data_IF_424771022856
#
_entry.id   IF_424771022856
#
_cell.length_a   1.000
_cell.length_b   1.000
_cell.length_c   1.000
_cell.angle_alpha   90.00
_cell.angle_beta   90.00
_cell.angle_gamma   90.00
#
_symmetry.space_group_name_H-M   'P 1'
#
loop_
_entity.id
_entity.type
_entity.pdbx_description
1 polymer ?
#
# COMPACT_ATOMS: atom_id res chain seq x y z
N UNK A 1 0.35 -32.02 4.54
CA UNK A 1 -0.69 -32.18 2.77
C UNK A 1 -2.03 -32.48 3.19
N UNK A 2 -2.89 -32.14 3.83
CA UNK A 2 -4.17 -32.69 3.42
C UNK A 2 -4.95 -31.99 1.84
N UNK A 3 -5.30 -32.50 1.00
CA UNK A 3 -5.83 -32.33 0.02
C UNK A 3 -7.17 -31.57 0.47
N UNK A 4 -7.28 -30.46 0.42
CA UNK A 4 -8.85 -29.72 0.62
C UNK A 4 -9.28 -29.73 -0.90
N UNK A 5 -10.14 -30.98 -0.26
CA UNK A 5 -11.18 -30.62 -1.52
C UNK A 5 -11.84 -29.56 -2.06
N UNK A 6 -11.68 -29.24 -3.48
CA UNK A 6 -12.05 -27.95 -3.89
C UNK A 6 -13.08 -27.91 -3.94
N UNK A 7 -14.23 -27.44 -3.28
CA UNK A 7 -15.64 -26.87 -2.87
C UNK A 7 -14.61 -25.19 -2.86
N UNK A 8 -15.14 -24.87 -4.25
CA UNK A 8 -14.89 -23.51 -4.63
C UNK A 8 -15.99 -22.85 -3.55
N UNK A 9 -15.54 -21.51 -2.61
CA UNK A 9 -16.90 -21.41 -1.89
C UNK A 9 -17.79 -20.55 -2.35
N UNK A 10 -18.97 -20.93 -2.36
CA UNK A 10 -20.39 -20.54 -2.63
C UNK A 10 -20.50 -19.52 -2.23
N UNK A 11 -20.46 -18.68 -3.90
CA UNK A 11 -21.77 -17.00 -4.12
C UNK A 11 -22.55 -17.15 -3.38
N UNK A 12 -23.20 -15.87 -2.59
CA UNK A 12 -24.25 -15.73 -2.60
C UNK A 12 -25.34 -16.14 -3.44
N UNK A 13 -26.62 -16.93 -3.21
CA UNK A 13 -27.49 -17.42 -3.52
C UNK A 13 -28.47 -16.60 -4.58
N UNK A 14 -29.00 -16.37 -5.01
CA UNK A 14 -29.83 -15.36 -6.04
C UNK A 14 -30.52 -15.09 -4.99
N UNK A 15 -31.47 -15.50 -4.09
CA UNK A 15 -32.53 -15.55 -2.97
C UNK A 15 -31.36 -14.39 -1.50
N UNK A 16 -30.31 -14.73 -1.53
CA UNK A 16 -29.22 -13.96 -0.42
C UNK A 16 -28.88 -12.55 -0.91
N UNK A 17 -28.74 -12.40 -1.97
CA UNK A 17 -28.55 -11.49 -2.89
C UNK A 17 -29.52 -9.84 -3.01
N UNK A 18 -31.03 -10.70 -3.30
CA UNK A 18 -31.81 -10.41 -3.88
C UNK A 18 -32.34 -9.41 -2.20
N UNK A 19 -32.11 -10.07 -1.22
CA UNK A 19 -32.71 -9.91 0.10
C UNK A 19 -31.91 -8.36 0.62
N UNK A 20 -29.95 -8.16 0.38
CA UNK A 20 -29.63 -7.65 0.55
C UNK A 20 -29.66 -6.39 -0.48
N UNK A 21 -30.05 -6.56 -1.63
CA UNK A 21 -30.31 -5.68 -2.55
C UNK A 21 -31.47 -4.70 -2.34
N UNK A 22 -32.72 -5.33 -1.95
CA UNK A 22 -34.20 -4.93 -1.65
C UNK A 22 -33.92 -3.75 -0.59
N UNK A 23 -33.14 -4.20 0.39
CA UNK A 23 -32.14 -3.11 1.73
C UNK A 23 -32.06 -2.33 1.09
N UNK A 24 -30.68 -2.30 0.28
CA UNK A 24 -30.48 -1.10 -0.16
C UNK A 24 -30.87 -0.04 -0.86
N UNK A 25 -32.32 -0.96 -2.09
CA UNK A 25 -32.75 0.11 -2.88
C UNK A 25 -34.11 1.13 -1.89
N UNK A 26 -34.47 -0.06 -0.93
CA UNK A 26 -35.43 0.85 0.40
C UNK A 26 -34.46 1.93 0.93
N UNK A 27 -33.37 1.90 0.63
CA UNK A 27 -32.51 3.00 1.73
C UNK A 27 -32.28 2.73 3.30
N UNK A 28 -32.17 0.98 3.49
CA UNK A 28 -32.22 0.89 4.98
C UNK A 28 -30.79 -0.08 4.59
N UNK A 29 -30.04 1.08 4.80
CA UNK A 29 -28.26 0.68 4.77
C UNK A 29 -28.30 -0.62 6.21
N UNK A 30 -28.13 0.38 7.52
CA UNK A 30 -27.97 -0.45 8.17
C UNK A 30 -28.30 -2.27 8.25
N UNK A 31 -29.48 -2.12 7.59
CA UNK A 31 -30.37 -3.83 7.48
C UNK A 31 -29.68 -4.32 6.71
N UNK A 32 -29.17 -3.57 5.45
CA UNK A 32 -28.52 -4.28 4.68
C UNK A 32 -27.32 -4.76 4.96
N UNK A 33 -26.75 -4.17 5.52
CA UNK A 33 -24.98 -4.53 6.23
C UNK A 33 -25.07 -5.40 7.44
N UNK A 34 -26.38 -5.62 7.84
CA UNK A 34 -26.72 -6.66 8.95
C UNK A 34 -26.88 -7.85 8.62
N UNK A 35 -27.65 -8.28 7.77
CA UNK A 35 -27.61 -8.92 6.89
C UNK A 35 -26.36 -9.36 6.81
N UNK A 36 -26.09 -8.85 5.82
CA UNK A 36 -24.50 -9.30 5.28
C UNK A 36 -23.68 -9.66 6.49
N UNK A 37 -23.53 -9.23 7.37
CA UNK A 37 -22.47 -9.71 8.50
C UNK A 37 -23.02 -10.94 9.34
N UNK A 38 -24.35 -11.66 8.99
CA UNK A 38 -25.19 -12.50 9.54
C UNK A 38 -24.93 -13.49 8.32
N UNK A 39 -25.04 -13.32 6.99
CA UNK A 39 -24.48 -14.09 6.09
C UNK A 39 -22.81 -14.35 5.70
N UNK A 40 -22.22 -13.77 5.99
CA UNK A 40 -20.55 -13.79 6.19
C UNK A 40 -20.27 -15.15 6.90
N UNK A 41 -19.33 -15.95 6.38
CA UNK A 41 -18.74 -17.46 6.24
C UNK A 41 -17.68 -17.73 5.59
N UNK A 42 -16.97 -17.99 6.54
CA UNK A 42 -15.73 -18.69 5.43
C UNK A 42 -15.83 -19.53 4.44
N UNK A 43 -17.06 -20.16 4.25
CA UNK A 43 -17.18 -21.03 3.26
C UNK A 43 -18.17 -20.47 1.79
N UNK A 44 -18.39 -19.47 1.82
CA UNK A 44 -19.46 -18.20 1.79
C UNK A 44 -18.85 -17.11 1.03
N UNK A 45 -18.67 -16.30 -0.11
CA UNK A 45 -17.93 -15.22 -0.66
C UNK A 45 -19.04 -14.02 -1.20
N UNK A 46 -18.81 -13.07 -0.57
CA UNK A 46 -19.37 -11.73 -0.71
C UNK A 46 -19.42 -11.66 -1.95
N UNK A 47 -20.65 -11.19 -2.81
CA UNK A 47 -20.82 -10.64 -3.78
C UNK A 47 -20.04 -9.15 -4.22
N UNK A 48 -19.46 -8.93 -5.19
CA UNK A 48 -18.34 -7.50 -5.17
C UNK A 48 -19.07 -6.41 -5.97
N UNK A 49 -20.15 -6.29 -6.34
CA UNK A 49 -20.89 -5.70 -5.79
C UNK A 49 -21.24 -5.50 -4.67
N UNK A 50 -21.55 -6.02 -3.93
CA UNK A 50 -21.94 -5.68 -2.71
C UNK A 50 -20.89 -5.03 -1.17
N UNK A 51 -20.13 -5.65 -2.11
CA UNK A 51 -18.23 -5.33 -1.69
C UNK A 51 -17.98 -3.48 -1.68
N UNK A 52 -18.16 -3.34 -3.01
CA UNK A 52 -17.94 -1.82 -3.49
C UNK A 52 -19.13 -0.90 -2.73
N UNK A 53 -20.30 -1.38 -2.62
CA UNK A 53 -21.37 -0.89 -2.13
C UNK A 53 -20.85 -0.34 -0.35
N UNK A 54 -19.91 -1.33 0.06
CA UNK A 54 -19.74 -1.35 1.48
C UNK A 54 -18.42 -0.38 1.65
N UNK A 55 -17.66 -0.57 0.45
CA UNK A 55 -16.59 0.44 0.43
C UNK A 55 -17.13 1.85 0.37
N UNK A 56 -17.89 2.13 -0.38
CA UNK A 56 -18.54 3.52 -0.69
C UNK A 56 -19.24 3.84 0.53
N UNK A 57 -19.96 2.83 1.13
CA UNK A 57 -20.74 3.68 2.13
C UNK A 57 -19.69 4.24 3.18
N UNK A 58 -18.44 3.06 3.52
CA UNK A 58 -16.99 3.34 3.96
C UNK A 58 -16.57 4.81 4.11
N UNK A 59 -16.93 5.83 3.18
CA UNK A 59 -15.82 6.61 2.58
C UNK A 59 -16.62 7.62 2.82
N UNK A 60 -17.75 7.28 2.99
CA UNK A 60 -18.75 8.49 3.47
C UNK A 60 -18.55 9.50 5.06
N UNK A 61 -18.08 10.55 4.93
CA UNK A 61 -18.06 11.82 6.00
C UNK A 61 -19.59 11.22 7.15
N UNK A 62 -18.70 11.28 8.51
CA UNK A 62 -19.51 10.97 9.23
C UNK A 62 -19.95 12.38 9.89
N UNK A 63 -20.07 13.44 9.09
CA UNK A 63 -20.31 14.72 9.90
C UNK A 63 -22.47 14.64 9.30
N UNK A 64 -23.22 14.80 9.95
CA UNK A 64 -24.33 15.37 9.66
C UNK A 64 -24.68 16.28 8.89
N UNK A 65 -24.99 16.27 8.13
CA UNK A 65 -25.10 17.45 6.63
C UNK A 65 -26.17 18.13 7.25
N UNK A 66 -25.73 20.12 8.09
CA UNK A 66 -26.62 20.79 8.58
C UNK A 66 -27.19 21.49 7.03
N UNK A 67 -28.61 20.51 6.68
CA UNK A 67 -29.67 21.05 5.87
C UNK A 67 -30.36 21.69 7.03
N UNK A 68 -30.35 23.03 7.17
CA UNK A 68 -31.25 23.97 6.89
C UNK A 68 -32.64 23.62 6.04
N UNK A 69 -33.49 22.55 6.62
CA UNK A 69 -34.47 22.50 5.76
C UNK A 69 -35.30 23.86 6.17
N UNK A 70 -35.39 24.39 5.11
CA UNK A 70 -36.62 25.59 5.17
C UNK A 70 -38.14 24.53 5.04
N UNK A 71 -38.48 24.04 6.26
CA UNK A 71 -39.42 23.46 5.94
C UNK A 71 -40.94 25.03 5.86
N UNK A 72 -41.29 25.27 4.54
CA UNK A 72 -42.17 25.90 4.20
C UNK A 72 -43.15 25.17 2.75
N UNK A 73 -43.54 24.23 2.87
CA UNK A 73 -45.15 24.05 1.74
C UNK A 73 -45.67 22.96 2.34
N UNK A 74 -47.00 23.20 2.95
CA UNK A 74 -48.07 22.64 3.13
C UNK A 74 -48.93 22.91 2.26
N UNK A 75 -48.97 22.18 0.91
CA UNK A 75 -49.76 22.34 -0.29
C UNK A 75 -50.06 20.75 -0.77
N UNK A 76 -51.54 20.74 -0.72
CA UNK A 76 -51.70 19.16 -0.78
C UNK A 76 -51.39 18.87 -2.39
N UNK A 77 -50.25 17.54 -2.61
CA UNK A 77 -49.39 17.23 -3.94
C UNK A 77 -50.00 16.16 -4.29
N UNK A 78 -50.35 16.07 -5.58
CA UNK A 78 -50.51 15.22 -6.63
C UNK A 78 -49.72 13.78 -6.52
N UNK A 79 -50.49 12.71 -6.06
CA UNK A 79 -50.06 11.52 -6.20
C UNK A 79 -48.65 11.24 -6.94
N UNK A 80 -48.65 11.61 -7.83
CA UNK A 80 -47.43 11.38 -9.36
C UNK A 80 -46.27 12.09 -8.81
N UNK A 81 -46.72 13.14 -8.02
CA UNK A 81 -45.62 14.34 -7.43
C UNK A 81 -45.16 13.61 -6.26
N UNK A 82 -45.60 12.93 -5.27
CA UNK A 82 -45.29 12.31 -4.51
C UNK A 82 -44.09 11.24 -4.64
N UNK A 83 -44.54 10.27 -5.61
CA UNK A 83 -43.77 9.06 -5.89
C UNK A 83 -42.12 10.15 -6.30
N UNK A 84 -42.38 11.33 -6.97
CA UNK A 84 -41.00 12.04 -7.69
C UNK A 84 -40.14 12.77 -6.21
N UNK A 85 -41.35 12.76 -5.40
CA UNK A 85 -40.81 13.30 -4.04
C UNK A 85 -39.96 12.54 -3.03
N UNK A 86 -40.66 11.37 -2.52
CA UNK A 86 -39.90 10.33 -2.46
C UNK A 86 -38.46 9.50 -3.28
N UNK A 87 -39.04 9.78 -4.62
CA UNK A 87 -37.81 9.27 -5.00
C UNK A 87 -36.68 10.67 -4.84
N UNK A 88 -36.20 11.79 -4.86
CA UNK A 88 -35.84 12.86 -4.52
C UNK A 88 -35.28 13.10 -2.77
N UNK A 89 -36.07 12.42 -2.40
CA UNK A 89 -35.95 12.13 -0.66
C UNK A 89 -35.20 10.83 -0.82
N UNK A 90 -34.91 10.26 -1.28
CA UNK A 90 -34.32 8.96 -1.19
C UNK A 90 -33.00 9.31 -1.71
N UNK A 91 -32.81 10.23 -3.11
CA UNK A 91 -31.87 10.76 -3.30
C UNK A 91 -31.25 12.03 -2.24
N UNK A 92 -31.54 12.59 -1.71
CA UNK A 92 -31.26 13.39 -1.20
C UNK A 92 -30.63 12.90 0.66
N UNK A 93 -31.44 11.51 0.90
CA UNK A 93 -31.23 11.18 2.18
C UNK A 93 -29.55 10.38 2.63
N UNK A 94 -28.86 11.49 3.14
CA UNK A 94 -27.36 10.83 3.64
C UNK A 94 -27.31 9.63 3.88
N UNK A 95 -26.08 8.92 3.92
CA UNK A 95 -26.20 7.97 4.25
C UNK A 95 -25.89 7.60 5.82
N UNK A 96 -26.59 7.15 6.78
CA UNK A 96 -26.45 7.22 7.87
C UNK A 96 -24.75 7.05 8.70
N UNK A 97 -24.42 8.11 9.49
CA UNK A 97 -23.26 7.84 10.48
C UNK A 97 -22.81 6.59 10.92
N UNK A 98 -23.71 5.78 11.30
CA UNK A 98 -23.97 4.46 11.84
C UNK A 98 -23.80 3.53 10.83
N UNK A 99 -24.26 3.56 9.49
CA UNK A 99 -24.02 3.08 8.22
C UNK A 99 -23.01 2.68 7.80
N UNK A 100 -22.13 3.75 7.90
CA UNK A 100 -20.78 4.25 7.90
C UNK A 100 -20.21 3.31 8.59
N UNK A 101 -20.53 3.51 10.04
CA UNK A 101 -19.13 2.40 11.23
C UNK A 101 -19.80 0.96 10.73
N UNK A 102 -20.77 0.81 10.92
CA UNK A 102 -20.83 -0.39 10.94
C UNK A 102 -20.44 -1.13 9.14
N UNK A 103 -20.54 -0.33 8.35
CA UNK A 103 -19.71 -1.03 6.83
C UNK A 103 -17.91 -1.17 6.99
N UNK A 104 -18.05 -0.42 7.93
CA UNK A 104 -15.97 -0.46 8.04
C UNK A 104 -16.28 -1.45 8.66
N UNK A 105 -16.61 -1.53 10.32
CA UNK A 105 -16.40 -2.90 11.19
C UNK A 105 -16.68 -3.82 10.27
N UNK A 106 -18.01 -4.55 9.65
CA UNK A 106 -18.04 -5.31 8.42
C UNK A 106 -17.12 -5.50 7.38
N UNK A 107 -16.50 -5.09 6.75
CA UNK A 107 -15.08 -4.84 5.66
C UNK A 107 -13.67 -5.49 6.45
N UNK A 108 -13.36 -4.83 8.06
CA UNK A 108 -12.69 -5.57 8.77
C UNK A 108 -12.72 -6.97 9.24
N UNK A 109 -14.18 -7.42 9.11
CA UNK A 109 -14.72 -8.46 9.54
C UNK A 109 -14.94 -9.42 8.32
N UNK A 110 -14.83 -9.16 7.37
CA UNK A 110 -14.50 -9.92 5.86
C UNK A 110 -12.89 -10.14 5.95
N UNK A 111 -11.95 -9.59 6.66
CA UNK A 111 -10.56 -9.99 5.95
C UNK A 111 -10.61 -11.34 6.78
N UNK A 112 -11.19 -11.48 8.28
CA UNK A 112 -11.08 -13.07 9.11
C UNK A 112 -11.85 -13.86 8.44
N UNK A 113 -12.92 -13.72 7.71
CA UNK A 113 -13.71 -14.67 7.37
C UNK A 113 -13.49 -15.22 6.00
N UNK A 114 -13.06 -14.47 4.87
CA UNK A 114 -12.87 -14.20 3.78
C UNK A 114 -11.62 -14.63 2.89
N UNK A 115 -10.73 -15.11 1.86
CA UNK A 115 -9.59 -14.88 1.24
C UNK A 115 -9.45 -13.78 0.61
N UNK A 116 -8.57 -13.21 1.21
CA UNK A 116 -7.90 -12.45 0.19
C UNK A 116 -8.35 -11.94 -1.32
N UNK A 117 -8.11 -13.05 -1.83
CA UNK A 117 -8.64 -12.84 -3.49
C UNK A 117 -9.71 -12.58 -3.88
N UNK A 118 -10.78 -12.92 -2.91
CA UNK A 118 -12.10 -12.66 -3.13
C UNK A 118 -12.62 -11.24 -2.69
N UNK A 119 -12.33 -11.03 -1.66
CA UNK A 119 -12.19 -9.02 -1.28
C UNK A 119 -11.29 -8.58 -2.60
N UNK A 120 -10.56 -9.13 -3.05
CA UNK A 120 -9.55 -8.05 -3.60
C UNK A 120 -10.78 -8.07 -5.51
N UNK A 121 -11.72 -9.10 -5.43
CA UNK A 121 -12.25 -8.66 -6.85
C UNK A 121 -13.23 -7.79 -6.51
N UNK A 122 -13.49 -6.42 -5.52
CA UNK A 122 -14.83 -5.68 -5.37
C UNK A 122 -13.20 -4.38 -5.61
N UNK A 123 -12.29 -4.32 -5.46
CA UNK A 123 -11.03 -2.99 -5.69
C UNK A 123 -11.08 -3.06 -7.43
N UNK A 124 -10.46 -2.23 -7.56
CA UNK A 124 -10.16 -1.26 -8.67
C UNK A 124 -8.80 -2.78 -9.14
N UNK A 125 -8.32 -2.37 -10.35
CA UNK A 125 -7.04 -2.85 -10.73
C UNK A 125 -6.69 -2.66 -11.77
N UNK A 126 -5.18 -2.47 -11.93
CA UNK A 126 -5.06 -1.68 -12.69
C UNK A 126 -4.69 -2.91 -14.40
N UNK A 127 -4.08 -4.14 -14.15
CA UNK A 127 -3.82 -4.74 -15.08
C UNK A 127 -5.37 -5.41 -15.71
N UNK A 128 -6.54 -5.12 -15.19
CA UNK A 128 -7.63 -5.56 -15.62
C UNK A 128 -8.56 -4.98 -14.71
N UNK A 129 -8.60 -3.69 -15.88
CA UNK A 129 -9.81 -2.50 -15.11
C UNK A 129 -11.63 -3.29 -15.25
N UNK A 130 -11.91 -3.24 -14.05
CA UNK A 130 -13.21 -4.08 -13.99
C UNK A 130 -13.99 -3.90 -15.35
N UNK A 131 -14.23 -4.75 -16.34
CA UNK A 131 -14.87 -4.17 -17.44
C UNK A 131 -16.35 -4.14 -16.69
N UNK A 132 -17.09 -3.24 -17.27
CA UNK A 132 -18.47 -2.58 -16.24
C UNK A 132 -19.47 -3.81 -17.46
N UNK A 133 -19.08 -4.81 -17.62
CA UNK A 133 -19.95 -5.94 -18.63
C UNK A 133 -20.84 -6.08 -18.70
N UNK A 134 -21.98 -5.04 -18.74
CA UNK A 134 -23.17 -4.69 -18.76
C UNK A 134 -24.27 -5.54 -17.86
N UNK A 135 -23.32 -5.86 -16.86
CA UNK A 135 -23.69 -6.86 -15.57
C UNK A 135 -24.65 -5.93 -14.58
N UNK A 136 -26.13 -6.08 -14.43
CA UNK A 136 -26.62 -5.27 -13.68
C UNK A 136 -26.26 -5.32 -12.14
N UNK A 137 -25.69 -4.14 -11.78
CA UNK A 137 -24.92 -4.19 -10.62
C UNK A 137 -25.75 -3.95 -9.24
N UNK A 138 -27.36 -3.59 -9.79
CA UNK A 138 -28.23 -3.54 -8.61
C UNK A 138 -29.15 -2.50 -9.54
N UNK A 139 -30.18 -2.08 -9.15
CA UNK A 139 -31.08 -0.70 -9.56
C UNK A 139 -30.78 -0.16 -8.24
N UNK A 140 -30.38 -0.02 -7.40
CA UNK A 140 -30.13 0.36 -6.09
C UNK A 140 -29.27 2.29 -5.92
N UNK A 141 -29.99 2.91 -5.61
CA UNK A 141 -29.14 4.38 -5.99
C UNK A 141 -27.37 3.96 -5.45
N UNK A 142 -27.66 3.48 -4.19
CA UNK A 142 -25.99 2.94 -3.98
C UNK A 142 -25.22 2.41 -4.53
N UNK A 143 -26.22 1.28 -5.27
CA UNK A 143 -25.38 -0.02 -6.70
C UNK A 143 -24.68 1.65 -7.79
N UNK A 144 -25.69 2.16 -8.01
CA UNK A 144 -25.40 3.26 -9.05
C UNK A 144 -24.07 4.15 -8.48
N UNK A 145 -23.97 4.64 -7.90
CA UNK A 145 -22.99 5.38 -6.70
C UNK A 145 -21.49 4.49 -6.57
N UNK A 146 -21.94 3.16 -6.36
CA UNK A 146 -20.57 2.98 -5.99
C UNK A 146 -19.98 2.13 -7.51
N UNK A 147 -20.35 2.20 -8.50
CA UNK A 147 -19.65 1.94 -9.90
C UNK A 147 -18.83 2.72 -10.07
N UNK A 148 -18.59 3.96 -9.39
CA UNK A 148 -17.20 4.71 -9.42
C UNK A 148 -16.31 3.98 -9.02
N UNK A 149 -16.22 3.24 -7.60
CA UNK A 149 -15.31 2.32 -7.62
C UNK A 149 -14.30 1.81 -8.60
N UNK A 150 -15.30 1.28 -9.45
CA UNK A 150 -14.49 0.13 -10.68
C UNK A 150 -14.26 1.35 -11.74
N UNK A 151 -14.39 2.41 -11.54
CA UNK A 151 -13.63 3.93 -12.84
C UNK A 151 -12.69 4.35 -12.51
N UNK A 152 -11.78 3.70 -10.94
CA UNK A 152 -10.48 4.66 -10.21
C UNK A 152 -9.92 3.38 -11.33
N UNK A 153 -8.31 3.91 -11.42
CA UNK A 153 -7.21 2.98 -11.82
C UNK A 153 -7.05 2.21 -11.02
N UNK A 154 -6.81 2.60 -9.72
CA UNK A 154 -6.16 1.61 -8.16
C UNK A 154 -6.87 2.04 -7.41
N UNK A 155 -6.61 0.63 -6.63
CA UNK A 155 -6.96 1.44 -5.01
C UNK A 155 -6.56 2.28 -4.13
N UNK A 156 -5.60 2.97 -4.94
CA UNK A 156 -5.01 4.34 -3.92
C UNK A 156 -5.97 5.29 -4.84
N UNK A 157 -6.76 5.34 -5.85
CA UNK A 157 -7.20 6.74 -6.03
C UNK A 157 -8.79 7.01 -5.13
N UNK A 158 -8.97 5.84 -4.52
CA UNK A 158 -9.95 5.50 -3.24
C UNK A 158 -9.86 6.40 -2.38
N UNK A 159 -8.63 6.60 -2.15
CA UNK A 159 -8.39 7.41 -0.72
C UNK A 159 -8.45 9.15 -1.05
N UNK A 160 -8.36 9.64 -2.39
CA UNK A 160 -8.37 10.74 -2.19
C UNK A 160 -9.89 11.94 -2.05
N UNK A 161 -9.88 12.95 -1.74
CA UNK A 161 -10.66 13.89 -0.96
C UNK A 161 -11.25 14.33 -2.35
N UNK A 162 -11.36 13.37 -3.25
CA UNK A 162 -12.19 14.45 -4.53
C UNK A 162 -13.42 13.49 -4.52
N UNK A 163 -14.19 14.38 -3.67
CA UNK A 163 -16.20 14.14 -3.51
C UNK A 163 -16.46 14.47 -4.56
N UNK A 164 -16.04 15.02 -5.68
CA UNK A 164 -16.29 15.59 -7.24
C UNK A 164 -16.43 13.60 -7.62
N UNK A 165 -15.60 12.82 -7.51
CA UNK A 165 -15.90 11.30 -7.96
C UNK A 165 -17.19 10.98 -7.69
N UNK A 166 -17.67 11.10 -6.71
CA UNK A 166 -18.63 10.54 -5.89
C UNK A 166 -20.15 10.99 -6.02
N UNK A 167 -20.01 12.41 -6.54
CA UNK A 167 -21.09 13.22 -6.39
C UNK A 167 -21.33 13.74 -8.33
N UNK A 168 -20.64 13.73 -9.03
CA UNK A 168 -20.30 13.56 -10.35
C UNK A 168 -21.45 12.66 -11.29
N UNK A 169 -20.91 11.31 -10.43
CA UNK A 169 -21.46 10.09 -10.88
C UNK A 169 -23.27 9.96 -10.74
N UNK A 170 -23.89 10.96 -10.46
CA UNK A 170 -25.47 11.17 -10.71
C UNK A 170 -25.90 11.17 -12.44
N UNK A 171 -26.66 10.41 -12.51
CA UNK A 171 -26.94 10.45 -14.24
C UNK A 171 -27.45 11.75 -13.91
N UNK A 172 -27.23 12.85 -14.68
CA UNK A 172 -27.39 14.27 -15.26
C UNK A 172 -29.00 13.71 -15.62
N UNK A 173 -30.00 14.32 -15.28
CA UNK A 173 -31.23 13.72 -15.88
C UNK A 173 -31.22 14.26 -17.35
N UNK A 174 -30.87 13.91 -18.17
CA UNK A 174 -30.70 14.28 -19.47
C UNK A 174 -31.75 13.87 -20.49
N UNK A 175 -32.99 14.94 -20.34
CA UNK A 175 -33.85 15.24 -21.10
C UNK A 175 -33.35 14.72 -22.66
N UNK A 176 -34.45 14.32 -22.93
CA UNK A 176 -34.44 13.88 -24.37
C UNK A 176 -34.19 15.23 -25.11
N UNK A 177 -33.51 15.78 -25.29
CA UNK A 177 -33.41 17.58 -26.00
C UNK A 177 -33.04 16.98 -27.62
N UNK A 178 -33.51 16.66 -28.61
CA UNK A 178 -33.57 16.35 -29.82
C UNK A 178 -32.91 18.04 -30.22
N UNK A 179 -31.82 17.30 -30.89
CA UNK A 179 -31.75 18.57 -32.29
C UNK A 179 -30.83 20.01 -31.45
N UNK A 180 -29.56 19.96 -32.11
CA UNK A 180 -28.87 21.71 -31.99
C UNK A 180 -28.68 21.93 -30.99
N UNK A 181 -27.08 22.22 -30.80
CA UNK A 181 -26.55 23.48 -30.97
C UNK A 181 -24.84 23.17 -30.83
N UNK A 182 -23.98 22.58 -32.04
CA UNK A 182 -22.79 23.15 -32.29
C UNK A 182 -22.82 24.84 -32.06
N UNK A 183 -22.49 25.24 -30.39
CA UNK A 183 -21.82 26.84 -29.90
C UNK A 183 -20.99 25.93 -29.05
N UNK A 184 -19.68 27.01 -29.52
CA UNK A 184 -18.33 26.49 -28.66
C UNK A 184 -18.94 28.05 -27.60
N UNK A 185 -19.50 26.85 -26.33
CA UNK A 185 -19.28 27.83 -24.90
C UNK A 185 -17.58 27.90 -24.38
N UNK A 186 -16.92 29.08 -24.33
CA UNK A 186 -16.27 29.63 -23.50
C UNK A 186 -16.18 28.66 -22.57
N UNK A 187 -14.86 28.28 -21.67
CA UNK A 187 -15.09 27.86 -20.48
C UNK A 187 -15.43 28.57 -19.01
N UNK A 188 -15.96 28.65 -18.66
CA UNK A 188 -16.38 29.23 -17.68
C UNK A 188 -15.41 29.40 -16.32
N UNK A 189 -14.35 30.13 -16.00
CA UNK A 189 -13.00 29.87 -15.18
C UNK A 189 -14.28 30.48 -13.82
N UNK A 190 -14.77 29.13 -13.46
CA UNK A 190 -15.10 29.35 -12.14
C UNK A 190 -13.40 28.73 -11.88
N UNK A 191 -12.32 29.28 -11.49
CA UNK A 191 -11.31 28.76 -10.31
C UNK A 191 -11.85 28.12 -9.29
N UNK A 192 -11.89 26.55 -9.27
CA UNK A 192 -12.18 26.19 -7.55
C UNK A 192 -10.91 26.54 -6.94
N UNK A 193 -11.54 26.77 -5.55
CA UNK A 193 -10.10 27.24 -4.54
C UNK A 193 -9.63 26.22 -4.84
N UNK A 194 -8.49 26.13 -5.02
CA UNK A 194 -7.28 25.26 -5.59
C UNK A 194 -6.80 24.57 -4.06
N UNK A 195 -7.21 23.92 -2.70
CA UNK A 195 -7.17 23.83 -1.93
C UNK A 195 -6.34 22.05 -2.05
N UNK A 196 -4.93 22.19 -1.73
CA UNK A 196 -4.42 21.14 -2.20
C UNK A 196 -4.83 19.93 -2.08
N UNK A 197 -5.20 19.05 -3.41
CA UNK A 197 -5.37 17.66 -3.02
C UNK A 197 -4.79 16.55 -2.05
N UNK A 198 -5.86 16.61 -0.89
CA UNK A 198 -5.23 15.69 0.42
C UNK A 198 -5.37 14.55 -0.34
N UNK A 199 -3.85 13.33 -0.16
CA UNK A 199 -3.32 12.53 -0.59
C UNK A 199 -4.58 11.42 0.31
N UNK A 200 -4.54 11.47 1.05
CA UNK A 200 -5.64 10.54 1.77
C UNK A 200 -6.70 11.45 2.59
N UNK A 201 -7.82 11.41 2.42
CA UNK A 201 -9.44 12.48 2.75
C UNK A 201 -9.37 11.48 4.58
N UNK A 202 -10.20 12.60 5.34
CA UNK A 202 -10.41 12.06 6.73
C UNK A 202 -10.91 10.85 6.99
N UNK A 203 -12.52 10.70 6.07
CA UNK A 203 -12.92 9.46 5.79
C UNK A 203 -12.08 8.04 5.49
N UNK A 204 -11.26 8.72 4.87
CA UNK A 204 -10.57 7.36 3.96
C UNK A 204 -9.60 6.52 4.84
N UNK A 205 -9.10 7.14 6.27
CA UNK A 205 -8.58 6.33 6.70
C UNK A 205 -8.81 4.83 7.58
N UNK A 206 -9.75 4.43 7.28
CA UNK A 206 -10.48 2.98 7.66
C UNK A 206 -10.38 2.03 6.34
N UNK A 207 -10.82 2.65 5.23
CA UNK A 207 -10.18 2.04 4.45
C UNK A 207 -8.88 1.94 3.77
N UNK A 208 -8.15 2.98 3.95
CA UNK A 208 -6.83 2.40 3.75
C UNK A 208 -5.90 1.31 5.18
N UNK A 209 -6.37 1.22 6.16
CA UNK A 209 -6.26 0.53 7.25
C UNK A 209 -6.81 -1.19 6.78
N UNK A 210 -7.88 -1.04 6.11
CA UNK A 210 -8.57 -2.34 5.21
C UNK A 210 -7.78 -2.63 4.45
N UNK A 211 -7.57 -1.88 3.10
CA UNK A 211 -6.43 -2.20 2.22
C UNK A 211 -5.35 -2.64 2.58
N UNK A 212 -4.50 -2.20 3.60
CA UNK A 212 -3.32 -2.98 4.03
C UNK A 212 -3.62 -3.93 4.63
N UNK A 213 -4.58 -4.48 5.53
CA UNK A 213 -5.06 -5.49 6.30
C UNK A 213 -5.06 -6.74 5.10
N UNK A 214 -5.73 -6.53 4.31
CA UNK A 214 -6.03 -7.56 3.43
C UNK A 214 -4.67 -7.75 2.56
N UNK A 215 -3.55 -6.66 2.49
CA UNK A 215 -2.43 -7.38 1.50
C UNK A 215 -1.76 -8.11 2.78
N UNK A 216 -1.18 -7.55 4.00
CA UNK A 216 -0.87 -8.47 5.14
C UNK A 216 -1.71 -9.99 5.18
N UNK A 217 -2.95 -9.76 5.08
CA UNK A 217 -3.52 -11.41 5.30
C UNK A 217 -3.17 -11.91 3.58
N UNK A 218 -3.22 -11.35 2.94
CA UNK A 218 -2.40 -11.95 1.53
C UNK A 218 -0.85 -12.59 1.37
N UNK A 219 0.11 -11.74 2.07
CA UNK A 219 1.02 -11.77 2.28
C UNK A 219 1.24 -13.35 2.94
N UNK A 220 0.39 -13.16 3.98
CA UNK A 220 0.31 -14.56 5.58
C UNK A 220 -0.03 -15.19 5.16
N UNK A 221 -1.32 -15.71 3.70
CA UNK A 221 -1.66 -16.91 3.51
C UNK A 221 -1.02 -17.10 1.70
N UNK A 222 -0.08 -16.18 1.44
CA UNK A 222 1.01 -16.51 0.29
C UNK A 222 2.03 -17.92 0.87
N UNK A 223 1.87 -19.00 0.92
CA UNK A 223 2.71 -19.96 1.13
C UNK A 223 3.90 -20.34 -0.10
N UNK A 224 4.49 -19.66 -0.42
CA UNK A 224 5.83 -20.34 -1.18
C UNK A 224 6.59 -21.27 -0.71
N UNK A 225 7.00 -22.13 -1.37
CA UNK A 225 7.90 -23.51 -0.37
C UNK A 225 9.78 -22.61 -0.60
N UNK A 226 9.46 -21.23 -0.86
CA UNK A 226 10.93 -20.50 -0.69
C UNK A 226 11.17 -19.53 0.61
N UNK A 227 10.21 -19.89 1.44
CA UNK A 227 10.05 -18.30 2.56
C UNK A 227 10.13 -16.78 1.66
N UNK A 228 9.18 -16.56 0.48
CA UNK A 228 9.49 -15.44 -0.23
C UNK A 228 8.17 -15.03 0.05
N UNK A 229 8.04 -14.48 1.42
CA UNK A 229 6.12 -13.92 1.77
C UNK A 229 6.31 -12.61 1.58
N UNK A 230 5.20 -12.40 0.24
CA UNK A 230 4.90 -10.96 -0.45
C UNK A 230 3.58 -11.31 -0.75
N UNK A 231 3.08 -10.22 -1.24
CA UNK A 231 1.62 -10.13 -1.33
C UNK A 231 1.22 -9.86 -2.99
N UNK A 232 0.86 -10.77 -4.01
CA UNK A 232 0.59 -10.96 -5.03
C UNK A 232 -0.53 -9.45 -5.75
N UNK A 233 -1.71 -9.81 -4.41
CA UNK A 233 -2.39 -8.59 -4.35
C UNK A 233 -1.62 -6.98 -4.08
N UNK A 234 -0.79 -6.63 -3.77
CA UNK A 234 -0.67 -5.57 -4.10
C UNK A 234 0.44 -5.35 -4.85
N UNK A 235 0.85 -6.70 -5.72
CA UNK A 235 1.20 -5.92 -6.79
C UNK A 235 0.80 -6.03 -7.89
N UNK A 236 -0.51 -6.49 -8.06
CA UNK A 236 -1.48 -6.41 -9.24
C UNK A 236 -1.81 -4.74 -8.99
N UNK A 237 -1.90 -3.75 -8.17
CA UNK A 237 -2.20 -2.78 -7.83
C UNK A 237 -0.87 -1.24 -7.93
N UNK A 238 0.40 -2.21 -7.97
CA UNK A 238 1.33 -1.19 -8.43
C UNK A 238 1.87 -1.01 -10.17
N UNK A 239 1.84 -2.37 -10.22
CA UNK A 239 2.38 -2.73 -12.00
C UNK A 239 1.38 -2.69 -12.69
N UNK A 240 1.72 -1.61 -14.00
CA UNK A 240 0.75 -1.34 -14.82
C UNK A 240 0.67 -2.23 -15.99
N UNK A 241 -0.28 -2.14 -17.02
CA UNK A 241 0.28 -3.16 -18.34
C UNK A 241 1.33 -3.45 -18.45
N UNK A 242 1.91 -2.23 -19.26
CA UNK A 242 3.27 -3.12 -19.59
C UNK A 242 4.39 -3.12 -18.68
N UNK A 243 4.47 -3.80 -17.38
CA UNK A 243 5.25 -4.07 -16.64
C UNK A 243 5.91 -2.73 -15.72
N UNK A 244 5.75 -1.91 -16.26
CA UNK A 244 6.03 -0.53 -15.00
C UNK A 244 5.47 -0.43 -13.81
N UNK A 245 6.40 -0.07 -12.62
CA UNK A 245 6.07 -0.01 -11.25
C UNK A 245 5.71 1.22 -10.91
N UNK A 246 4.30 1.49 -10.62
CA UNK A 246 4.44 2.85 -10.11
C UNK A 246 3.96 2.97 -8.63
N UNK A 247 5.21 3.29 -7.65
CA UNK A 247 5.49 3.27 -6.73
C UNK A 247 5.18 4.30 -5.71
N UNK A 248 4.81 5.61 -6.70
CA UNK A 248 4.73 6.94 -6.39
C UNK A 248 3.75 7.05 -5.38
N UNK A 249 2.22 6.38 -5.62
CA UNK A 249 1.09 6.73 -4.88
C UNK A 249 1.50 6.23 -3.47
N UNK A 250 1.92 4.75 -3.06
CA UNK A 250 1.90 4.42 -1.62
C UNK A 250 3.01 5.12 -1.45
N UNK A 251 4.28 5.25 -1.54
CA UNK A 251 5.25 5.66 -1.08
C UNK A 251 4.91 7.32 -0.28
N UNK A 252 3.90 8.12 -1.29
CA UNK A 252 3.35 9.28 -1.05
C UNK A 252 2.50 9.57 0.19
N UNK A 253 1.11 8.16 0.03
CA UNK A 253 1.19 7.89 1.41
C UNK A 253 1.56 7.31 2.66
N UNK A 254 2.51 6.83 2.65
CA UNK A 254 3.46 6.11 3.56
C UNK A 254 4.04 7.72 4.33
N UNK A 255 4.73 8.70 3.24
CA UNK A 255 5.11 10.41 3.87
C UNK A 255 3.75 10.87 4.25
N UNK A 256 2.65 11.16 3.36
CA UNK A 256 1.52 11.46 4.63
C UNK A 256 1.22 11.19 5.76
N UNK A 257 0.93 9.62 5.83
CA UNK A 257 0.62 9.09 7.08
C UNK A 257 1.86 9.64 8.15
N UNK A 258 3.16 10.09 8.02
CA UNK A 258 3.87 10.15 8.85
C UNK A 258 4.10 11.94 9.14
N UNK A 259 3.37 12.41 8.56
CA UNK A 259 3.00 13.77 9.10
C UNK A 259 1.99 14.00 9.42
N UNK A 260 0.83 12.76 10.10
CA UNK A 260 -0.12 12.93 11.07
C UNK A 260 0.31 13.21 12.03
N UNK A 261 -0.86 13.38 13.69
CA UNK A 261 -0.54 13.72 14.51
C UNK A 261 -0.73 11.99 15.46
N UNK A 262 -1.66 11.54 15.03
CA UNK A 262 -2.05 10.74 15.19
C UNK A 262 -1.00 9.38 15.08
N UNK A 263 -0.73 8.55 15.90
CA UNK A 263 0.20 6.97 15.92
C UNK A 263 -0.33 5.95 15.12
N UNK A 264 -1.58 5.51 15.71
CA UNK A 264 -2.10 4.37 14.51
C UNK A 264 -1.62 5.32 13.03
N UNK A 265 -1.64 6.14 12.56
CA UNK A 265 -1.60 6.56 11.19
C UNK A 265 -0.11 6.32 10.66
N UNK A 266 1.17 6.98 11.65
CA UNK A 266 2.58 6.37 11.64
C UNK A 266 2.70 4.40 11.36
N UNK A 267 2.11 4.04 12.47
CA UNK A 267 1.78 2.24 12.54
C UNK A 267 1.04 1.91 10.98
N UNK A 268 0.61 2.58 10.20
CA UNK A 268 -0.29 2.18 8.50
C UNK A 268 1.18 2.55 8.19
N UNK A 269 2.04 3.73 8.15
CA UNK A 269 3.17 4.01 7.31
C UNK A 269 4.08 2.87 7.49
N UNK A 270 4.71 2.30 8.55
CA UNK A 270 5.23 0.72 9.06
C UNK A 270 4.80 -0.13 8.02
N UNK A 271 3.53 -0.27 8.56
CA UNK A 271 3.10 -1.44 7.51
C UNK A 271 2.98 -1.76 6.33
N UNK A 272 2.83 -0.52 5.89
CA UNK A 272 2.40 -0.44 3.97
C UNK A 272 3.79 -0.67 3.26
N UNK A 273 4.77 0.25 4.24
CA UNK A 273 6.19 0.26 3.90
C UNK A 273 6.77 -1.06 3.88
N UNK A 274 7.19 -1.72 4.83
CA UNK A 274 6.78 -3.58 5.23
C UNK A 274 6.70 -4.67 4.24
N UNK A 275 4.80 -4.77 3.38
CA UNK A 275 4.43 -4.90 2.38
C UNK A 275 5.61 -4.64 1.16
N UNK A 276 5.62 -2.76 0.90
CA UNK A 276 6.44 -3.20 -0.10
C UNK A 276 7.97 -3.50 -0.35
N UNK A 277 8.68 -3.62 0.66
CA UNK A 277 9.78 -3.85 0.92
C UNK A 277 9.96 -5.74 0.76
N UNK A 278 8.92 -6.13 1.51
CA UNK A 278 8.37 -7.67 0.44
C UNK A 278 8.52 -7.72 -0.16
N UNK A 279 7.93 -7.43 -1.35
CA UNK A 279 7.88 -6.99 -3.00
C UNK A 279 9.02 -7.06 -3.44
N UNK A 280 10.40 -6.92 -2.46
CA UNK A 280 11.79 -6.72 -3.36
C UNK A 280 11.87 -8.02 -3.36
N UNK A 281 11.36 -9.03 -3.30
CA UNK A 281 11.67 -10.31 -3.14
C UNK A 281 11.46 -10.94 -4.77
N UNK A 282 10.61 -9.99 -5.55
CA UNK A 282 9.76 -10.45 -6.88
C UNK A 282 10.89 -10.00 -7.99
N UNK A 283 11.03 -10.11 -8.72
CA UNK A 283 11.52 -9.79 -10.03
C UNK A 283 11.16 -8.83 -10.47
N UNK A 284 9.86 -8.58 -10.36
CA UNK A 284 9.01 -7.61 -10.96
C UNK A 284 9.38 -6.18 -10.37
N UNK A 285 9.50 -5.78 -8.87
CA UNK A 285 10.00 -5.03 -8.23
C UNK A 285 11.18 -4.41 -7.89
N UNK A 286 11.30 -3.24 -8.27
CA UNK A 286 12.56 -2.90 -8.03
C UNK A 286 12.93 -2.31 -6.58
N UNK A 287 13.88 -2.59 -5.95
CA UNK A 287 14.08 -2.39 -4.97
C UNK A 287 14.80 -1.05 -4.58
N UNK A 288 15.61 -0.51 -5.30
CA UNK A 288 16.53 0.67 -5.82
C UNK A 288 15.90 1.62 -5.90
N UNK A 289 14.58 1.67 -6.83
CA UNK A 289 13.76 2.50 -6.92
C UNK A 289 12.53 3.01 -5.75
N UNK A 290 12.51 1.57 -5.04
CA UNK A 290 11.62 2.02 -3.62
C UNK A 290 12.63 2.60 -3.15
N UNK A 291 13.51 2.17 -2.63
CA UNK A 291 14.41 2.96 -2.02
C UNK A 291 14.94 4.23 -1.78
N UNK A 292 14.89 4.42 -3.31
CA UNK A 292 15.37 6.02 -3.69
C UNK A 292 13.94 6.80 -3.01
N UNK A 293 12.87 6.42 -3.99
CA UNK A 293 11.24 6.59 -3.74
C UNK A 293 11.42 7.40 -2.43
N UNK A 294 12.00 6.05 -1.17
CA UNK A 294 11.63 6.46 -0.14
C UNK A 294 12.63 8.04 0.71
N UNK A 295 13.80 7.99 0.46
CA UNK A 295 15.01 8.21 0.85
C UNK A 295 14.47 9.86 0.16
N UNK A 296 13.73 10.33 -0.94
CA UNK A 296 13.83 11.36 -1.90
C UNK A 296 12.44 12.10 -0.83
N UNK A 297 11.42 11.75 -0.92
CA UNK A 297 9.95 11.66 -0.23
C UNK A 297 9.93 11.67 1.26
N UNK A 298 10.72 11.18 2.01
CA UNK A 298 10.20 11.15 3.80
C UNK A 298 11.63 11.80 4.50
N UNK A 299 11.37 12.48 5.18
CA UNK A 299 11.93 13.36 6.13
C UNK A 299 12.86 12.95 6.85
N UNK A 300 14.08 13.30 6.86
CA UNK A 300 15.30 12.66 7.83
C UNK A 300 14.33 12.39 9.54
N UNK A 301 13.47 13.31 9.79
CA UNK A 301 12.82 13.55 10.91
C UNK A 301 11.81 11.99 11.44
N UNK A 302 11.03 12.10 10.02
CA UNK A 302 10.17 11.26 9.90
C UNK A 302 10.69 9.69 10.00
N UNK A 303 11.76 9.50 9.30
CA UNK A 303 12.30 8.13 8.88
C UNK A 303 12.98 7.70 10.68
N UNK A 304 13.28 8.26 11.63
CA UNK A 304 13.48 7.82 12.86
C UNK A 304 12.07 6.62 13.18
N UNK A 305 11.40 7.67 13.40
CA UNK A 305 9.31 7.53 13.72
C UNK A 305 9.29 5.86 13.00
N UNK A 306 9.65 5.95 11.48
CA UNK A 306 10.01 4.71 10.65
C UNK A 306 10.26 3.57 10.83
N UNK A 307 11.48 4.02 10.81
CA UNK A 307 12.64 2.76 11.54
C UNK A 307 12.18 2.13 12.33
N UNK A 308 11.95 2.85 13.45
CA UNK A 308 10.83 2.45 14.80
C UNK A 308 10.26 1.25 14.20
N UNK A 309 9.00 1.58 13.44
CA UNK A 309 8.43 0.70 12.89
C UNK A 309 8.84 -0.18 12.68
N UNK A 310 9.70 -0.51 11.62
CA UNK A 310 10.28 -1.71 10.80
C UNK A 310 11.42 -2.43 11.72
N UNK A 311 11.74 -1.85 12.55
CA UNK A 311 12.58 -2.52 13.45
C UNK A 311 11.94 -3.58 14.38
N UNK A 312 10.32 -4.23 14.31
CA UNK A 312 10.11 -4.62 14.80
C UNK A 312 9.93 -6.69 14.16
N UNK A 313 9.98 -5.80 12.87
CA UNK A 313 10.41 -7.03 11.68
C UNK A 313 12.11 -7.58 12.03
N UNK A 314 12.08 -8.73 11.63
CA UNK A 314 13.62 -9.50 11.71
C UNK A 314 13.43 -9.67 10.25
N UNK A 315 12.47 -9.98 9.45
CA UNK A 315 12.55 -10.01 8.01
C UNK A 315 14.05 -9.78 7.01
N UNK A 316 14.76 -10.34 6.85
CA UNK A 316 16.22 -10.50 5.91
C UNK A 316 16.05 -9.09 4.50
N UNK A 317 14.85 -8.79 4.09
CA UNK A 317 14.51 -8.06 3.30
C UNK A 317 14.07 -6.69 3.83
N UNK A 318 13.50 -6.76 4.93
CA UNK A 318 13.75 -5.44 6.14
C UNK A 318 14.71 -4.90 6.04
N UNK A 319 15.82 -5.52 6.68
CA UNK A 319 17.32 -5.51 7.30
C UNK A 319 18.15 -5.18 6.12
N UNK A 320 18.28 -5.40 4.91
CA UNK A 320 18.66 -5.23 3.81
C UNK A 320 18.32 -3.93 3.79
N UNK A 321 17.13 -3.61 3.11
CA UNK A 321 16.58 -2.23 3.15
C UNK A 321 16.92 -1.23 4.29
N UNK A 322 16.60 -1.73 5.07
CA UNK A 322 17.30 -0.43 6.65
C UNK A 322 18.84 -0.46 6.24
N UNK A 323 19.90 -1.34 5.85
CA UNK A 323 20.98 -1.06 5.63
C UNK A 323 20.77 -0.23 4.28
N UNK A 324 20.43 -0.50 3.57
CA UNK A 324 20.52 0.29 1.99
C UNK A 324 20.02 2.29 2.12
N UNK A 325 19.19 1.94 3.08
CA UNK A 325 18.78 3.45 3.74
C UNK A 325 19.77 3.88 4.12
N UNK A 326 20.06 3.32 5.43
CA UNK A 326 21.18 4.35 5.90
C UNK A 326 22.12 4.41 5.33
N UNK A 327 22.86 3.53 4.64
CA UNK A 327 23.99 4.07 3.29
C UNK A 327 23.83 4.92 2.50
N UNK A 328 22.62 4.99 2.03
CA UNK A 328 21.82 6.72 1.09
C UNK A 328 22.13 7.85 2.27
N UNK A 329 21.64 7.65 3.77
CA UNK A 329 21.76 8.69 4.49
C UNK A 329 23.23 9.31 4.85
N UNK A 330 23.87 8.13 5.11
CA UNK A 330 25.36 8.34 5.45
C UNK A 330 26.35 8.78 4.43
N UNK A 331 26.44 8.60 3.28
CA UNK A 331 27.06 8.64 2.58
C UNK A 331 26.67 9.64 1.28
N UNK A 332 25.48 10.37 1.83
CA UNK A 332 24.84 11.46 0.60
C UNK A 332 24.33 10.66 -0.74
N UNK A 333 23.86 11.32 -1.84
CA UNK A 333 23.50 11.19 -2.72
C UNK A 333 24.45 11.05 -3.64
N UNK A 334 25.87 10.61 -3.18
CA UNK A 334 26.66 10.90 -4.06
C UNK A 334 27.59 9.42 -4.44
N UNK A 335 27.34 8.46 -4.03
CA UNK A 335 27.29 7.30 -4.23
C UNK A 335 26.55 6.17 -4.87
N UNK A 336 26.21 6.08 -6.25
CA UNK A 336 25.73 5.22 -6.54
C UNK A 336 25.89 3.69 -6.33
N UNK A 337 25.11 3.34 -5.92
CA UNK A 337 24.64 1.78 -5.20
C UNK A 337 25.97 0.75 -6.28
N UNK A 338 27.09 -0.04 -5.77
CA UNK A 338 27.39 -1.08 -6.41
C UNK A 338 26.46 -2.34 -6.50
N UNK A 339 26.26 -2.39 -7.94
CA UNK A 339 25.24 -2.72 -8.47
C UNK A 339 23.91 -2.48 -9.54
N UNK A 340 24.11 -1.05 -9.14
CA UNK A 340 22.79 -0.36 -10.48
C UNK A 340 23.84 -0.23 -11.34
N UNK A 341 23.55 -1.56 -12.13
CA UNK A 341 24.21 -1.81 -13.42
C UNK A 341 23.34 -0.19 -14.10
N UNK A 342 24.12 0.41 -14.53
CA UNK A 342 23.18 0.89 -15.67
C UNK A 342 23.09 0.33 -16.71
N UNK A 343 21.51 -0.19 -17.15
CA UNK A 343 20.64 -0.76 -17.45
C UNK A 343 21.18 -0.23 -18.97
N UNK A 344 21.69 -1.31 -19.70
CA UNK A 344 22.35 -0.98 -20.97
C UNK A 344 21.36 -0.55 -22.16
N UNK A 345 21.56 0.94 -22.21
CA UNK A 345 20.74 1.51 -22.88
C UNK A 345 20.48 0.68 -24.22
N UNK A 346 19.50 0.26 -24.98
CA UNK A 346 19.51 -0.17 -26.10
C UNK A 346 19.81 0.38 -27.59
N UNK A 347 20.70 -0.22 -27.71
CA UNK A 347 22.10 0.20 -29.16
C UNK A 347 20.82 0.35 -29.78
N UNK A 348 20.46 1.20 -30.53
CA UNK A 348 19.71 1.13 -31.85
C UNK A 348 20.05 0.18 -32.42
N UNK A 349 19.64 -1.15 -32.58
CA UNK A 349 20.00 -2.64 -33.22
C UNK A 349 19.24 -1.83 -34.93
N UNK A 350 20.56 -2.15 -35.81
CA UNK A 350 20.53 -1.78 -37.02
C UNK A 350 19.40 -2.84 -37.55
N UNK A 351 18.76 -2.70 -38.58
CA UNK A 351 18.05 -3.78 -38.56
C UNK A 351 18.81 -4.66 -39.84
N UNK A 352 18.59 -5.92 -39.37
CA UNK A 352 19.80 -7.00 -40.04
C UNK A 352 18.87 -7.79 -40.72
N UNK A 353 19.13 -7.70 -41.78
CA UNK A 353 18.37 -8.85 -43.25
C UNK A 353 17.50 -10.24 -42.87
N UNK A 354 16.82 -10.49 -43.17
CA UNK A 354 15.99 -11.99 -42.84
C UNK A 354 16.74 -12.95 -43.39
N UNK A 355 17.29 -13.82 -42.85
CA UNK A 355 17.61 -15.08 -43.49
C UNK A 355 16.86 -16.28 -43.00
N UNK A 356 16.66 -16.80 -43.69
CA UNK A 356 15.45 -18.14 -43.27
C UNK A 356 15.99 -19.19 -42.63
N UNK A 357 15.29 -19.58 -41.29
CA UNK A 357 15.05 -20.99 -40.87
C UNK A 357 15.93 -21.91 -40.47
N UNK A 358 16.27 -22.21 -39.13
CA UNK A 358 16.87 -23.17 -38.87
C UNK A 358 16.25 -23.61 -37.24
N UNK A 359 15.30 -24.58 -37.22
CA UNK A 359 14.65 -24.69 -35.83
C UNK A 359 15.77 -25.80 -35.05
N UNK A 360 15.46 -25.42 -34.11
CA UNK A 360 16.41 -26.09 -32.84
C UNK A 360 15.36 -26.06 -31.66
N UNK A 361 15.77 -26.36 -30.44
CA UNK A 361 14.91 -27.05 -29.59
C UNK A 361 15.05 -26.22 -28.53
N UNK A 362 14.13 -25.23 -28.57
CA UNK A 362 13.71 -24.68 -27.07
C UNK A 362 14.02 -25.30 -25.46
N UNK A 363 15.69 -25.47 -25.19
CA UNK A 363 15.83 -25.53 -23.33
C UNK A 363 15.04 -24.49 -22.62
N UNK A 364 13.87 -24.36 -22.01
CA UNK A 364 13.47 -23.24 -21.60
C UNK A 364 14.03 -23.54 -19.67
N UNK A 365 15.34 -23.54 -19.79
CA UNK A 365 15.86 -23.07 -18.49
C UNK A 365 16.23 -21.75 -18.20
N UNK A 366 15.63 -20.79 -18.40
CA UNK A 366 15.52 -19.55 -17.91
C UNK A 366 15.46 -19.45 -16.18
N UNK A 367 17.03 -19.15 -15.81
CA UNK A 367 17.22 -19.17 -14.00
C UNK A 367 16.78 -17.55 -13.97
N UNK A 368 15.07 -17.36 -13.75
CA UNK A 368 15.12 -16.42 -12.97
C UNK A 368 15.87 -15.87 -11.74
N UNK A 369 16.59 -15.38 -12.50
CA UNK A 369 17.58 -14.40 -11.57
C UNK A 369 16.87 -13.34 -10.92
N UNK A 370 16.62 -13.78 -9.93
CA UNK A 370 15.84 -12.55 -8.87
C UNK A 370 17.56 -11.32 -8.97
N UNK A 371 17.44 -10.39 -9.25
CA UNK A 371 18.22 -9.48 -9.16
C UNK A 371 18.37 -9.28 -7.73
N UNK A 372 19.38 -10.21 -6.68
CA UNK A 372 19.52 -10.14 -5.50
C UNK A 372 20.13 -8.99 -4.84
N UNK A 373 19.73 -7.53 -4.64
CA UNK A 373 20.82 -6.62 -4.05
C UNK A 373 22.03 -7.28 -3.04
N UNK A 374 22.83 -6.84 -3.77
CA UNK A 374 24.20 -7.53 -3.22
C UNK A 374 24.25 -6.86 -1.79
N UNK A 375 24.36 -7.76 -0.95
CA UNK A 375 24.35 -7.48 0.62
C UNK A 375 25.80 -6.40 0.62
N UNK A 376 26.18 -5.45 1.46
CA UNK A 376 27.39 -4.76 1.11
C UNK A 376 28.43 -5.39 1.98
N UNK A 377 29.62 -5.64 1.56
CA UNK A 377 31.08 -5.90 2.42
C UNK A 377 30.73 -5.38 3.28
N UNK A 378 31.56 -5.99 4.78
CA UNK A 378 31.89 -5.48 6.07
C UNK A 378 32.68 -4.05 5.63
N UNK A 379 33.83 -4.23 5.15
CA UNK A 379 34.67 -3.22 4.10
C UNK A 379 33.78 -2.44 4.01
N UNK A 380 33.15 -2.12 3.00
CA UNK A 380 32.34 -0.88 2.70
C UNK A 380 30.78 -0.50 4.02
N UNK A 381 30.87 -1.07 5.07
CA UNK A 381 30.06 -0.90 5.96
C UNK A 381 30.97 0.47 7.09
N UNK A 382 32.37 -0.47 7.18
CA UNK A 382 33.52 0.71 7.96
C UNK A 382 33.69 1.44 7.28
N UNK A 383 33.72 1.98 5.64
CA UNK A 383 34.15 2.58 5.51
C UNK A 383 33.46 3.89 5.44
N UNK A 384 32.00 3.36 5.52
CA UNK A 384 30.87 4.79 5.58
C UNK A 384 30.78 5.07 7.07
N UNK A 385 31.17 3.83 7.95
CA UNK A 385 30.85 4.61 9.63
C UNK A 385 32.61 5.19 9.66
N UNK A 386 33.64 5.26 8.92
CA UNK A 386 34.50 6.37 9.44
C UNK A 386 34.75 7.50 8.29
N UNK A 387 33.82 7.62 7.55
CA UNK A 387 33.63 8.52 6.89
C UNK A 387 33.22 9.39 7.65
N UNK A 388 34.53 11.34 7.55
CA UNK A 388 33.89 12.15 8.40
C UNK A 388 32.43 13.00 8.01
N UNK A 389 31.88 13.15 9.02
CA UNK A 389 30.60 13.87 8.74
C UNK A 389 31.09 15.32 8.26
N UNK A 390 30.31 15.35 7.32
CA UNK A 390 30.50 16.82 6.22
C UNK A 390 29.89 18.08 7.51
N UNK A 391 30.54 19.13 7.03
CA UNK A 391 30.33 20.43 8.26
C UNK A 391 29.06 20.28 8.61
N UNK A 392 28.69 19.60 8.94
CA UNK A 392 26.63 19.69 9.64
C UNK A 392 26.22 20.14 11.02
N UNK A 393 25.54 20.64 10.81
CA UNK A 393 24.58 21.37 12.11
C UNK A 393 24.69 20.60 13.16
N UNK A 394 24.60 20.73 14.64
CA UNK A 394 24.76 20.14 16.14
C UNK A 394 23.43 18.70 15.72
N UNK A 395 22.19 19.59 15.16
CA UNK A 395 21.32 18.63 14.79
C UNK A 395 21.15 17.14 13.80
N UNK A 396 21.94 17.55 13.03
CA UNK A 396 22.76 16.80 11.67
C UNK A 396 23.47 15.95 12.10
N UNK A 397 24.42 15.95 13.60
CA UNK A 397 25.52 15.43 13.97
C UNK A 397 24.62 14.24 14.73
N UNK A 398 23.82 14.66 15.69
CA UNK A 398 22.95 13.24 16.39
C UNK A 398 22.15 12.79 15.56
N UNK A 399 21.61 13.02 14.05
CA UNK A 399 20.85 12.11 13.15
C UNK A 399 22.09 11.28 12.55
N UNK A 400 23.33 11.67 12.27
CA UNK A 400 24.31 11.06 11.46
C UNK A 400 24.61 10.08 12.52
N UNK A 401 25.00 9.76 13.92
CA UNK A 401 25.25 9.34 14.79
C UNK A 401 23.94 8.23 14.96
N UNK A 402 23.15 8.32 14.84
CA UNK A 402 21.49 7.78 14.87
C UNK A 402 21.54 6.70 13.99
N UNK A 403 22.17 7.38 12.54
CA UNK A 403 21.98 6.35 11.56
C UNK A 403 23.01 5.73 10.96
N UNK A 404 24.06 5.59 11.74
CA UNK A 404 25.48 4.99 11.98
C UNK A 404 24.60 3.82 13.06
N UNK A 405 24.58 4.04 13.93
CA UNK A 405 23.65 2.92 14.84
C UNK A 405 22.62 2.14 14.16
N UNK A 406 21.99 2.85 13.81
CA UNK A 406 21.14 2.01 12.82
C UNK A 406 21.74 0.98 12.09
N UNK A 407 22.61 1.45 10.98
CA UNK A 407 23.38 0.70 9.73
C UNK A 407 24.03 -0.10 10.35
N UNK A 408 24.73 -0.52 11.64
CA UNK A 408 25.63 -1.35 12.33
C UNK A 408 24.62 -2.38 12.82
N UNK A 409 23.06 -1.67 13.75
CA UNK A 409 22.29 -2.85 14.71
C UNK A 409 21.30 -3.54 13.07
N UNK A 410 21.34 -2.92 11.82
CA UNK A 410 20.61 -3.52 11.29
C UNK A 410 21.73 -4.86 10.23
N UNK A 411 22.92 -4.09 9.79
CA UNK A 411 24.26 -5.27 9.74
C UNK A 411 24.45 -6.47 10.14
N UNK A 412 24.36 -6.23 11.41
CA UNK A 412 24.79 -7.45 12.28
C UNK A 412 23.80 -8.08 12.49
N UNK A 413 22.51 -7.65 12.60
CA UNK A 413 21.32 -8.24 12.76
C UNK A 413 20.72 -9.18 11.30
N UNK A 414 21.33 -9.00 10.17
CA UNK A 414 21.26 -8.98 9.26
C UNK A 414 21.86 -10.32 9.04
N UNK A 415 23.43 -10.08 9.20
CA UNK A 415 24.55 -11.46 9.25
C UNK A 415 24.21 -12.52 10.42
N UNK A 416 23.76 -12.17 11.53
CA UNK A 416 22.89 -13.15 12.34
C UNK A 416 21.96 -14.08 11.78
N UNK A 417 21.59 -13.44 10.68
CA UNK A 417 20.46 -14.53 9.89
C UNK A 417 20.37 -15.26 8.68
N UNK A 418 22.03 -14.37 8.28
CA UNK A 418 22.21 -15.44 6.93
C UNK A 418 22.99 -16.75 7.39
N UNK A 419 23.09 -17.63 6.02
CA UNK A 419 23.87 -18.86 5.56
C UNK A 419 25.14 -19.01 6.18
N UNK A 420 25.85 -19.82 6.88
CA UNK A 420 27.46 -20.08 6.78
C UNK A 420 27.50 -19.23 5.54
N UNK A 421 27.49 -20.03 4.30
CA UNK A 421 27.93 -19.61 3.09
C UNK A 421 27.90 -17.91 2.39
N UNK A 422 26.34 -17.38 3.20
CA UNK A 422 26.47 -16.15 2.88
C UNK A 422 26.90 -14.99 3.61
N UNK A 423 27.32 -15.62 4.94
CA UNK A 423 28.00 -14.73 5.88
C UNK A 423 28.84 -14.27 5.44
N UNK A 424 29.18 -12.61 5.82
CA UNK A 424 30.42 -11.92 5.46
C UNK A 424 31.69 -12.64 6.57
N UNK A 425 33.10 -12.35 5.96
CA UNK A 425 33.75 -13.38 6.93
C UNK A 425 34.67 -12.22 7.73
N UNK A 426 34.63 -10.94 6.85
CA UNK A 426 35.57 -9.86 7.79
C UNK A 426 34.19 -9.26 9.14
N UNK A 427 33.30 -9.16 8.72
CA UNK A 427 32.58 -9.16 10.06
C UNK A 427 32.88 -10.16 11.11
N UNK A 428 32.70 -11.55 11.21
CA UNK A 428 32.95 -12.46 11.88
C UNK A 428 34.62 -12.17 12.68
N UNK A 429 35.59 -11.89 12.12
CA UNK A 429 37.05 -11.38 12.01
C UNK A 429 36.75 -10.27 12.97
N UNK A 430 35.99 -9.35 12.80
CA UNK A 430 36.05 -8.03 13.64
C UNK A 430 35.17 -8.18 15.02
N UNK A 431 34.33 -9.20 14.90
CA UNK A 431 33.39 -9.72 16.43
C UNK A 431 34.55 -10.11 16.79
N UNK A 432 35.14 -11.09 16.40
CA UNK A 432 36.45 -12.21 17.17
C UNK A 432 37.74 -10.90 17.76
N UNK A 433 37.91 -10.08 16.77
CA UNK A 433 39.72 -9.52 17.20
C UNK A 433 39.21 -8.86 18.30
N UNK A 434 38.18 -8.11 18.84
CA UNK A 434 37.68 -7.24 19.74
C UNK A 434 37.79 -5.90 18.99
N UNK A 435 37.94 -6.19 17.45
CA UNK A 435 38.03 -4.50 16.73
C UNK A 435 37.01 -3.20 17.26
N UNK A 436 37.61 -2.29 17.27
CA UNK A 436 36.51 -1.16 18.13
C UNK A 436 35.35 -1.00 17.10
N UNK A 437 34.55 -2.13 16.60
CA UNK A 437 33.51 -1.56 15.69
C UNK A 437 32.48 -0.56 16.58
N UNK A 438 32.40 -0.38 17.61
CA UNK A 438 32.10 0.46 18.31
C UNK A 438 32.53 2.01 18.78
N UNK A 439 33.73 2.49 19.00
CA UNK A 439 34.40 3.20 18.90
C UNK A 439 34.31 3.84 17.77
N UNK A 440 34.45 3.39 16.10
CA UNK A 440 34.65 4.17 15.18
C UNK A 440 32.67 4.50 14.91
N UNK A 441 31.57 4.30 16.09
CA UNK A 441 30.93 5.13 15.68
C UNK A 441 30.76 6.85 16.27
N UNK A 442 31.73 6.59 17.02
CA UNK A 442 31.99 7.58 18.58
C UNK A 442 33.72 8.43 18.49
N UNK A 443 33.44 8.75 17.34
CA UNK A 443 34.86 9.83 17.75
C UNK A 443 34.39 11.83 18.43
N UNK A 444 32.51 11.47 18.37
CA UNK A 444 32.30 12.80 18.93
C UNK A 444 31.81 12.71 19.78
N UNK A 445 32.27 13.99 21.05
CA UNK A 445 32.17 13.60 22.28
C UNK A 445 30.48 14.15 23.19
N UNK A 446 29.31 13.58 22.00
CA UNK A 446 28.38 13.87 22.64
C UNK A 446 27.35 12.77 23.72
N UNK A 447 26.59 13.53 24.50
CA UNK A 447 25.80 12.31 25.69
C UNK A 447 24.82 11.34 24.59
N UNK A 448 24.55 11.79 23.41
CA UNK A 448 23.77 10.41 23.15
C UNK A 448 24.65 9.73 22.73
N UNK A 449 25.63 9.75 21.25
CA UNK A 449 26.46 9.53 21.17
C UNK A 449 27.26 7.95 22.19
N UNK A 450 27.53 8.42 23.73
CA UNK A 450 27.12 7.57 24.47
C UNK A 450 26.48 6.45 24.55
N UNK A 451 25.01 7.12 24.45
CA UNK A 451 23.78 6.63 25.05
C UNK A 451 23.59 5.13 23.76
N UNK A 452 23.69 5.29 22.52
CA UNK A 452 24.00 4.36 21.25
C UNK A 452 25.49 3.34 21.74
N UNK A 453 26.32 3.92 22.21
CA UNK A 453 27.59 3.00 21.81
C UNK A 453 27.16 1.90 22.83
N UNK A 454 26.71 2.48 24.37
CA UNK A 454 26.25 1.07 25.38
C UNK A 454 25.35 0.35 24.87
N UNK A 455 24.47 0.73 23.73
CA UNK A 455 23.42 -0.09 23.27
C UNK A 455 24.03 -1.22 22.02
N UNK A 456 25.34 -0.56 21.36
CA UNK A 456 25.94 -0.98 20.59
C UNK A 456 26.97 -2.25 21.40
N UNK A 457 27.49 -2.09 22.38
CA UNK A 457 28.18 -2.82 22.91
C UNK A 457 27.47 -4.10 23.80
N UNK A 458 26.08 -3.72 24.31
CA UNK A 458 25.19 -4.96 24.77
C UNK A 458 24.74 -5.92 23.22
N UNK A 459 24.67 -4.99 22.28
CA UNK A 459 24.31 -6.13 21.35
C UNK A 459 25.55 -7.23 20.09
N UNK A 460 26.63 -6.47 20.40
CA UNK A 460 27.86 -6.91 19.91
C UNK A 460 28.04 -8.19 20.50
N UNK A 461 27.87 -7.96 22.15
CA UNK A 461 28.54 -9.06 22.95
C UNK A 461 27.48 -10.30 22.87
N UNK A 462 26.03 -9.97 22.66
CA UNK A 462 24.91 -10.74 22.06
C UNK A 462 25.65 -11.39 20.56
N UNK A 463 25.89 -10.77 19.84
CA UNK A 463 26.38 -11.79 18.53
C UNK A 463 27.89 -12.43 18.66
N UNK A 464 28.37 -11.94 19.50
CA UNK A 464 29.63 -13.13 19.69
C UNK A 464 29.15 -14.06 20.82
N UNK A 465 28.44 -14.07 21.87
CA UNK A 465 27.80 -15.62 22.31
C UNK A 465 27.24 -16.07 21.19
N UNK A 466 26.64 -16.00 20.42
CA UNK A 466 25.46 -16.89 19.03
C UNK A 466 27.13 -16.94 18.24
N UNK A 467 28.21 -16.84 17.61
CA UNK A 467 29.58 -16.74 17.30
C UNK A 467 30.11 -17.82 17.97
N UNK A 468 30.39 -17.51 19.10
CA UNK A 468 30.99 -18.61 19.98
C UNK A 468 30.31 -20.18 20.35
N UNK A 469 28.90 -20.46 20.09
CA UNK A 469 27.69 -21.81 20.01
C UNK A 469 27.71 -22.46 19.00
N UNK A 470 28.61 -21.79 17.40
CA UNK A 470 28.51 -22.20 16.21
C UNK A 470 29.79 -23.06 15.97
N UNK A 471 30.76 -22.93 17.26
CA UNK A 471 31.94 -23.84 17.53
C UNK A 471 32.12 -24.77 18.18
#
# INVERSE_FOLDING_TARGET
MASNNGRYPWELTSLQRGLVDNCFEEGQYETAIATLDQLRSPDFNPHPPHLRQLIYISLQSMQEPTVEYDIDTSVQMSPSKLVKQRQQQILSNPIPAKAVVDAQRLLMAYIRTNSPSVLSRALPRRRSPLVSSGLNEGDSMIAKRAVCIAQCKDSWQLLHSDSVLYQSALPSASHRSTRQSRRYGTPNDINPVTTPATIVSESAWPLLNWLVSIYERDEELFDTDLNARHSPLLIEQILDDNGSTYIDAPVTIIAYCLLQKQVQRHQLAGRLLSLLINLTLTVEFDAHALLTAVYTRIQPEQLSVLMAQLGQSTATQVLQFKVGLCQKLIGGAVHPMPGSMTRPQPKMRVRAEKVPDRQAPAVLDSPLLAIRSSIPTFVEILRLLQASAPDMSQNDISKHIWCRYQLLLAYGSLQARLSPTDRDPDWYKALTRNLSIVHDVDQEKEKEARVYQRLLEIQVARWRAVVDTDH
#
